data_IF_733086935288
#
_entry.id   IF_733086935288
#
_cell.length_a   1.000
_cell.length_b   1.000
_cell.length_c   1.000
_cell.angle_alpha   90.00
_cell.angle_beta   90.00
_cell.angle_gamma   90.00
#
_symmetry.space_group_name_H-M   'P 1'
#
loop_
_entity.id
_entity.type
_entity.pdbx_description
1 polymer ?
#
# COMPACT_ATOMS: atom_id res chain seq x y z
N UNK A 1 29.36 5.07 -6.66
CA UNK A 1 28.67 4.71 -6.49
C UNK A 1 27.43 5.21 -6.48
N UNK A 2 26.38 5.40 -7.67
CA UNK A 2 25.80 6.54 -7.96
C UNK A 2 24.43 6.17 -8.08
N UNK A 3 24.37 4.80 -8.47
CA UNK A 3 23.14 4.28 -8.87
C UNK A 3 22.32 3.43 -7.87
N UNK A 4 23.54 2.62 -6.81
CA UNK A 4 23.02 1.63 -6.38
C UNK A 4 21.76 1.78 -5.82
N UNK A 5 21.59 3.06 -4.89
CA UNK A 5 20.59 3.30 -4.01
C UNK A 5 19.05 2.87 -4.66
N UNK A 6 18.76 3.83 -5.71
CA UNK A 6 17.38 3.58 -7.18
C UNK A 6 17.54 2.43 -7.37
N UNK A 7 18.78 1.70 -7.52
CA UNK A 7 18.60 -0.08 -7.82
C UNK A 7 18.23 -0.85 -6.80
N UNK A 8 18.50 -0.94 -5.85
CA UNK A 8 18.18 -1.42 -4.52
C UNK A 8 16.66 -1.10 -4.67
N UNK A 9 16.05 0.32 -4.54
CA UNK A 9 14.49 0.06 -4.31
C UNK A 9 13.35 -0.96 -5.41
N UNK A 10 13.93 -0.74 -6.51
CA UNK A 10 13.58 -1.32 -7.55
C UNK A 10 13.70 -3.02 -7.56
N UNK A 11 15.17 -3.30 -7.62
CA UNK A 11 15.19 -4.76 -6.84
C UNK A 11 14.28 -5.27 -6.32
N UNK A 12 14.18 -4.90 -5.05
CA UNK A 12 12.71 -5.19 -3.92
C UNK A 12 11.26 -5.52 -4.66
N UNK A 13 10.94 -4.55 -5.46
CA UNK A 13 9.87 -4.44 -5.66
C UNK A 13 9.41 -5.01 -7.03
N UNK A 14 10.23 -5.39 -8.19
CA UNK A 14 10.45 -6.81 -8.97
C UNK A 14 10.32 -8.20 -7.69
N UNK A 15 11.10 -8.45 -6.67
CA UNK A 15 11.17 -9.69 -6.01
C UNK A 15 9.39 -9.75 -5.44
N UNK A 16 9.26 -8.51 -5.32
CA UNK A 16 7.92 -9.10 -4.49
C UNK A 16 6.34 -9.22 -5.61
N UNK A 17 6.96 -8.44 -7.02
CA UNK A 17 6.07 -8.78 -8.01
C UNK A 17 5.56 -10.02 -8.65
N UNK A 18 6.81 -11.15 -8.23
CA UNK A 18 6.76 -12.00 -9.24
C UNK A 18 5.50 -13.84 -8.41
N UNK A 19 4.59 -13.27 -6.96
CA UNK A 19 3.73 -13.80 -6.66
C UNK A 19 2.52 -13.36 -6.45
N UNK A 20 2.18 -12.73 -7.54
CA UNK A 20 0.59 -12.39 -7.84
C UNK A 20 -0.42 -13.85 -8.60
N UNK A 21 -0.78 -14.82 -8.15
CA UNK A 21 -2.03 -15.56 -8.66
C UNK A 21 -3.42 -15.06 -7.58
N UNK A 22 -4.02 -14.76 -7.88
CA UNK A 22 -5.49 -14.17 -7.36
C UNK A 22 -6.36 -15.41 -7.93
N UNK A 23 -6.59 -15.81 -6.79
CA UNK A 23 -7.81 -17.27 -7.26
C UNK A 23 -9.21 -16.01 -6.19
N UNK A 24 -9.88 -15.68 -6.73
CA UNK A 24 -11.06 -14.81 -5.65
C UNK A 24 -12.58 -15.10 -6.56
N UNK A 25 -13.47 -15.76 -5.34
CA UNK A 25 -14.71 -16.32 -5.57
C UNK A 25 -15.59 -14.71 -5.59
N UNK A 26 -17.20 -15.14 -5.71
CA UNK A 26 -17.62 -14.12 -6.07
C UNK A 26 -19.28 -14.58 -4.73
N UNK A 27 -19.68 -13.56 -4.48
CA UNK A 27 -20.72 -13.23 -3.90
C UNK A 27 -21.82 -13.35 -4.61
N UNK A 28 -23.24 -14.63 -4.00
CA UNK A 28 -24.59 -14.59 -5.20
C UNK A 28 -25.58 -14.46 -4.03
N UNK A 29 -26.81 -14.07 -4.58
CA UNK A 29 -28.09 -14.05 -4.11
C UNK A 29 -29.53 -14.88 -4.41
N UNK A 30 -30.06 -15.44 -3.87
CA UNK A 30 -31.39 -15.94 -4.37
C UNK A 30 -32.46 -15.44 -3.38
N UNK A 31 -33.81 -15.81 -2.86
CA UNK A 31 -34.65 -15.97 -2.71
C UNK A 31 -34.63 -16.44 -1.17
N UNK A 32 -33.64 -17.08 -0.58
CA UNK A 32 -33.03 -18.16 0.74
C UNK A 32 -32.26 -16.90 1.57
N UNK A 33 -31.56 -16.19 0.45
CA UNK A 33 -30.23 -15.21 1.17
C UNK A 33 -28.94 -15.23 0.26
N UNK A 34 -27.86 -14.90 0.88
CA UNK A 34 -26.41 -14.66 0.38
C UNK A 34 -25.84 -15.83 0.47
N UNK A 35 -25.11 -16.31 -0.05
CA UNK A 35 -23.83 -17.62 -0.41
C UNK A 35 -22.25 -17.06 -1.32
N UNK A 36 -21.50 -17.89 -0.71
CA UNK A 36 -20.28 -17.01 -1.66
C UNK A 36 -19.83 -18.37 -2.31
N UNK A 37 -19.65 -17.84 -3.74
CA UNK A 37 -19.09 -19.17 -4.47
C UNK A 37 -17.55 -19.46 -5.24
N UNK A 38 -16.69 -20.44 -5.03
CA UNK A 38 -15.29 -20.07 -5.33
C UNK A 38 -15.34 -19.90 -6.91
N UNK A 39 -13.78 -19.75 -7.30
CA UNK A 39 -13.72 -19.67 -8.67
C UNK A 39 -13.76 -21.59 -9.08
N UNK A 40 -13.69 -22.45 -8.26
CA UNK A 40 -13.62 -23.93 -9.02
C UNK A 40 -15.26 -24.21 -8.79
N UNK A 41 -16.00 -23.47 -8.73
CA UNK A 41 -17.93 -24.12 -8.74
C UNK A 41 -18.05 -24.13 -7.37
N UNK A 42 -17.43 -24.36 -6.40
CA UNK A 42 -17.53 -24.84 -4.87
C UNK A 42 -18.25 -23.54 -4.55
N UNK A 43 -18.81 -23.35 -3.16
CA UNK A 43 -19.14 -22.65 -2.11
C UNK A 43 -19.13 -23.12 -0.83
N UNK A 44 -18.69 -21.52 0.00
CA UNK A 44 -18.73 -21.24 1.06
C UNK A 44 -19.79 -22.00 2.52
N UNK A 45 -19.58 -22.55 3.77
CA UNK A 45 -20.29 -23.35 4.06
C UNK A 45 -19.50 -23.54 5.55
N UNK A 46 -20.54 -24.28 6.46
CA UNK A 46 -19.92 -24.95 8.07
C UNK A 46 -19.17 -23.79 8.31
N UNK A 47 -19.90 -22.50 8.96
CA UNK A 47 -19.42 -21.98 10.11
C UNK A 47 -18.51 -20.67 9.53
N UNK A 48 -17.90 -20.10 10.44
CA UNK A 48 -16.88 -18.85 9.77
C UNK A 48 -16.14 -19.21 9.07
N UNK A 49 -16.20 -17.74 8.00
CA UNK A 49 -14.89 -17.54 6.75
C UNK A 49 -14.82 -16.03 6.56
N UNK A 50 -13.73 -15.85 6.20
CA UNK A 50 -13.59 -15.03 6.17
C UNK A 50 -13.34 -14.41 4.44
N UNK A 51 -14.20 -13.44 4.07
CA UNK A 51 -14.02 -13.05 2.79
C UNK A 51 -13.41 -11.51 2.56
N UNK A 52 -13.12 -10.94 1.75
CA UNK A 52 -12.12 -9.26 1.64
C UNK A 52 -12.36 -9.04 3.03
N UNK A 53 -11.39 -9.66 3.84
CA UNK A 53 -11.28 -9.21 4.97
C UNK A 53 -12.16 -8.84 6.09
N UNK A 54 -13.35 -9.23 6.01
CA UNK A 54 -14.60 -9.30 6.78
C UNK A 54 -14.71 -10.58 7.57
N UNK A 55 -14.98 -11.08 8.70
CA UNK A 55 -15.54 -12.64 8.93
C UNK A 55 -17.49 -12.80 8.76
N UNK A 56 -18.55 -14.04 7.92
CA UNK A 56 -19.19 -13.84 7.77
C UNK A 56 -19.24 -15.41 8.32
N UNK A 57 -20.51 -15.82 8.87
CA UNK A 57 -21.20 -17.42 9.12
C UNK A 57 -21.43 -17.65 8.13
N UNK A 58 -21.62 -18.83 7.55
CA UNK A 58 -22.17 -19.60 6.81
C UNK A 58 -22.81 -20.54 7.48
N UNK A 59 -24.18 -21.03 7.19
CA UNK A 59 -24.86 -22.36 7.34
C UNK A 59 -24.18 -23.47 6.87
N UNK A 60 -24.33 -24.61 7.42
CA UNK A 60 -24.34 -25.86 6.33
C UNK A 60 -24.92 -26.21 5.03
N UNK A 61 -26.15 -25.51 4.82
CA UNK A 61 -26.49 -25.26 3.67
C UNK A 61 -25.59 -24.06 2.78
N UNK A 62 -24.72 -23.29 3.00
CA UNK A 62 -24.09 -22.87 2.48
C UNK A 62 -24.77 -21.00 2.48
N UNK A 63 -25.56 -20.65 3.28
CA UNK A 63 -25.69 -18.92 3.02
C UNK A 63 -25.58 -18.97 4.55
N UNK A 64 -25.40 -17.20 3.63
CA UNK A 64 -24.32 -16.09 4.92
C UNK A 64 -25.82 -15.76 6.01
N UNK A 65 -25.46 -16.09 7.18
CA UNK A 65 -26.20 -15.16 8.11
C UNK A 65 -26.50 -13.80 8.32
N UNK A 66 -27.21 -12.68 8.55
CA UNK A 66 -27.54 -11.64 8.52
C UNK A 66 -28.21 -11.06 9.64
N UNK A 67 -27.85 -9.82 10.28
CA UNK A 67 -28.52 -9.02 11.16
C UNK A 67 -28.70 -10.31 12.03
N UNK A 68 -28.62 -10.78 12.55
CA UNK A 68 -28.59 -12.01 13.79
C UNK A 68 -27.45 -12.29 14.74
N UNK A 69 -27.57 -13.61 15.65
CA UNK A 69 -26.98 -14.35 16.54
C UNK A 69 -26.76 -15.41 15.70
N UNK A 70 -25.46 -16.07 15.84
CA UNK A 70 -24.78 -17.02 15.52
C UNK A 70 -25.16 -17.83 15.94
N UNK A 71 -25.21 -19.39 15.82
CA UNK A 71 -25.21 -20.83 16.75
C UNK A 71 -24.31 -20.36 18.05
N UNK A 72 -23.16 -20.21 17.87
CA UNK A 72 -22.23 -19.67 18.58
C UNK A 72 -22.01 -18.63 19.65
N UNK A 73 -22.66 -18.00 19.14
CA UNK A 73 -23.81 -16.88 20.65
C UNK A 73 -22.66 -15.72 19.92
N UNK A 74 -22.00 -15.34 18.68
CA UNK A 74 -21.51 -13.81 18.51
C UNK A 74 -22.79 -13.31 17.84
N UNK A 75 -22.16 -12.41 17.31
CA UNK A 75 -23.90 -11.23 16.45
C UNK A 75 -22.94 -10.79 15.24
N UNK A 76 -23.23 -10.78 14.19
CA UNK A 76 -23.31 -10.20 12.70
C UNK A 76 -24.60 -9.13 12.28
N UNK A 77 -23.82 -7.79 11.95
CA UNK A 77 -24.21 -7.26 11.49
C UNK A 77 -25.66 -7.63 10.29
N UNK A 78 -26.74 -6.26 9.84
CA UNK A 78 -26.83 -6.29 8.50
C UNK A 78 -26.23 -6.98 7.67
N UNK A 79 -25.40 -6.63 6.80
CA UNK A 79 -25.01 -6.85 5.88
C UNK A 79 -24.23 -9.04 6.16
N UNK A 80 -23.93 -9.13 7.35
CA UNK A 80 -23.54 -10.16 7.59
C UNK A 80 -22.59 -10.52 8.07
N UNK A 81 -21.37 -9.03 8.60
CA UNK A 81 -20.43 -8.89 8.89
C UNK A 81 -20.66 -9.29 10.72
N UNK A 82 -19.26 -9.98 11.10
CA UNK A 82 -19.19 -10.22 12.33
C UNK A 82 -19.02 -8.97 13.42
N UNK A 83 -19.60 -8.83 14.40
CA UNK A 83 -19.63 -7.41 15.34
C UNK A 83 -18.78 -8.09 16.59
N UNK A 84 -18.39 -7.09 17.60
CA UNK A 84 -18.66 -7.33 18.28
C UNK A 84 -18.28 -5.73 19.19
N UNK A 85 -19.45 -6.04 19.86
CA UNK A 85 -20.06 -3.86 20.61
C UNK A 85 -20.41 -3.17 19.50
N UNK A 86 -20.84 -3.91 18.66
CA UNK A 86 -21.56 -2.84 17.04
C UNK A 86 -19.94 -2.66 15.99
N UNK A 87 -18.84 -2.90 16.47
CA UNK A 87 -17.63 -2.49 15.38
C UNK A 87 -17.92 -3.79 14.77
N UNK A 88 -17.48 -3.82 12.71
CA UNK A 88 -17.12 -4.91 12.39
C UNK A 88 -15.72 -5.66 12.67
N UNK A 89 -15.54 -6.46 12.51
CA UNK A 89 -14.17 -7.43 12.86
C UNK A 89 -14.00 -7.90 11.90
N UNK A 90 -12.79 -7.36 11.64
CA UNK A 90 -11.69 -7.25 9.76
C UNK A 90 -10.32 -8.53 10.13
N UNK A 91 -9.85 -9.49 9.42
CA UNK A 91 -8.74 -10.31 9.34
C UNK A 91 -7.82 -9.11 8.98
N UNK A 92 -7.04 -8.99 10.19
CA UNK A 92 -5.71 -8.41 10.09
C UNK A 92 -6.11 -6.90 11.60
N UNK A 93 -6.90 -7.06 12.37
CA UNK A 93 -7.23 -6.32 13.38
C UNK A 93 -8.33 -7.15 14.85
N UNK A 94 -7.34 -7.24 15.60
CA UNK A 94 -7.63 -6.73 17.07
C UNK A 94 -7.05 -6.15 17.41
N UNK A 95 -7.93 -5.39 18.48
CA UNK A 95 -7.56 -4.14 19.03
C UNK A 95 -6.07 -3.76 19.53
N UNK A 96 -5.69 -2.99 19.01
CA UNK A 96 -4.18 -1.89 19.95
C UNK A 96 -4.88 -0.57 19.95
N UNK A 97 -4.98 -0.51 21.45
CA UNK A 97 -5.15 1.10 21.60
C UNK A 97 -3.82 1.64 21.49
N UNK A 98 -4.01 3.43 21.35
CA UNK A 98 -3.53 4.28 20.79
C UNK A 98 -1.77 3.98 20.81
N UNK A 99 -1.69 3.68 19.62
CA UNK A 99 0.10 3.78 18.98
C UNK A 99 -0.06 3.07 17.60
N UNK A 100 -0.04 4.26 16.78
CA UNK A 100 -0.23 3.97 15.18
C UNK A 100 1.10 3.46 14.78
N UNK A 101 0.75 1.81 14.49
CA UNK A 101 1.70 1.10 13.57
C UNK A 101 2.84 1.90 12.77
N UNK A 102 3.24 1.87 13.04
CA UNK A 102 4.46 3.29 12.25
C UNK A 102 5.71 1.91 12.00
N UNK A 103 6.31 2.26 10.56
CA UNK A 103 7.63 2.20 9.85
C UNK A 103 8.41 2.89 10.06
N UNK A 104 9.56 3.02 10.25
CA UNK A 104 10.68 3.53 9.70
C UNK A 104 11.67 3.49 9.03
N UNK A 105 12.30 3.96 7.98
CA UNK A 105 12.68 4.11 6.88
C UNK A 105 14.02 5.11 7.01
N UNK A 106 15.35 5.17 7.19
CA UNK A 106 16.35 6.06 7.51
C UNK A 106 15.63 7.55 8.56
N UNK A 107 15.10 8.47 7.91
CA UNK A 107 14.88 9.72 8.78
C UNK A 107 12.76 9.75 8.05
N UNK A 108 12.34 8.88 7.21
CA UNK A 108 11.10 8.71 7.32
C UNK A 108 10.45 7.95 8.04
N UNK A 109 9.28 8.50 8.48
CA UNK A 109 8.59 7.84 9.36
C UNK A 109 7.02 7.78 8.64
N UNK A 110 6.67 6.82 8.82
CA UNK A 110 5.39 6.01 8.07
C UNK A 110 4.35 5.20 9.06
N UNK A 111 3.24 5.63 9.02
CA UNK A 111 2.06 4.94 9.68
C UNK A 111 1.39 3.96 8.39
N UNK A 112 1.68 2.97 8.96
CA UNK A 112 0.98 1.38 7.70
C UNK A 112 -0.52 2.02 7.74
N UNK A 113 -0.86 2.20 6.24
CA UNK A 113 -2.15 2.30 5.94
C UNK A 113 -2.77 1.51 5.93
N UNK A 114 -4.13 1.38 6.27
CA UNK A 114 -5.53 0.59 6.37
C UNK A 114 -5.31 -0.56 5.06
N UNK A 115 -5.20 -1.53 4.81
CA UNK A 115 -5.17 -2.85 3.92
C UNK A 115 -3.73 -2.95 3.30
N UNK A 116 -2.54 -2.10 4.05
CA UNK A 116 -1.34 -2.42 3.40
C UNK A 116 -0.73 -2.91 4.71
N UNK A 117 -0.32 -4.36 5.12
CA UNK A 117 0.36 -4.73 5.88
C UNK A 117 1.87 -4.83 5.25
N UNK A 118 2.31 -5.24 6.42
CA UNK A 118 4.07 -5.15 6.12
C UNK A 118 4.33 -6.36 5.54
N UNK A 119 5.36 -6.41 4.85
CA UNK A 119 5.72 -7.41 3.81
C UNK A 119 7.17 -7.72 3.46
N UNK A 120 8.41 -6.86 4.03
CA UNK A 120 9.95 -6.75 4.02
C UNK A 120 10.60 -5.66 4.95
N UNK A 121 11.58 -6.34 5.33
CA UNK A 121 12.39 -4.82 5.50
C UNK A 121 14.15 -5.42 4.97
N UNK A 122 14.33 -4.58 3.87
CA UNK A 122 15.04 -4.79 3.64
C UNK A 122 16.55 -3.32 4.33
N UNK A 123 17.68 -2.94 4.27
CA UNK A 123 18.08 -1.92 5.22
C UNK A 123 18.22 -1.06 4.66
N UNK A 124 17.83 -0.08 3.56
CA UNK A 124 17.13 0.64 2.73
C UNK A 124 16.08 0.70 2.39
N UNK A 125 15.26 0.31 2.29
CA UNK A 125 13.44 -0.10 1.66
C UNK A 125 12.49 -0.38 2.16
N UNK A 126 11.49 -0.26 2.80
CA UNK A 126 10.34 -0.78 2.99
C UNK A 126 9.26 -1.02 2.46
N UNK A 127 8.61 -2.05 2.36
CA UNK A 127 7.45 -2.27 1.86
C UNK A 127 5.85 -2.89 1.92
N UNK A 128 5.67 -1.87 1.67
CA UNK A 128 3.85 -2.59 2.30
C UNK A 128 3.01 -3.40 1.30
N UNK A 129 2.56 -4.56 1.40
CA UNK A 129 1.88 -5.11 -0.24
C UNK A 129 0.13 -5.03 0.70
N UNK A 130 -0.83 -4.65 -0.34
CA UNK A 130 -2.37 -5.23 0.47
C UNK A 130 -2.17 -6.49 -0.09
N UNK A 131 -3.75 -7.05 0.56
CA UNK A 131 -3.99 -8.54 0.96
C UNK A 131 -3.65 -9.39 -0.23
N UNK A 132 -4.15 -9.11 -1.72
CA UNK A 132 -3.80 -9.45 -3.07
C UNK A 132 -2.56 -9.47 -3.53
N UNK A 133 -1.35 -8.70 -2.78
CA UNK A 133 -0.29 -8.68 -3.88
C UNK A 133 -0.26 -7.69 -4.64
N UNK A 134 -1.59 -7.00 -5.68
CA UNK A 134 -1.93 -6.27 -6.53
C UNK A 134 -1.31 -4.82 -6.27
N UNK A 135 -0.93 -4.37 -5.34
CA UNK A 135 -0.56 -3.16 -4.75
C UNK A 135 0.73 -2.84 -4.12
N UNK A 136 1.49 -2.52 -4.37
CA UNK A 136 2.84 -2.26 -3.47
C UNK A 136 2.90 -0.88 -3.13
N UNK A 137 3.37 -0.49 -1.84
CA UNK A 137 3.60 0.94 -1.37
C UNK A 137 5.65 0.97 -1.28
N UNK A 138 6.52 1.39 -1.85
CA UNK A 138 7.77 0.82 -1.84
C UNK A 138 8.39 2.43 -0.78
N UNK A 139 8.40 2.80 0.31
CA UNK A 139 8.95 3.51 1.47
C UNK A 139 10.94 3.68 0.91
N UNK A 140 11.36 4.32 1.08
CA UNK A 140 12.75 4.89 0.81
C UNK A 140 13.31 6.45 1.52
N UNK A 141 14.18 6.11 2.06
CA UNK A 141 15.36 7.46 2.68
C UNK A 141 16.82 7.25 2.31
N UNK A 142 17.12 7.65 2.25
CA UNK A 142 18.82 8.52 1.97
C UNK A 142 19.16 9.89 2.53
N UNK A 143 20.66 9.54 3.42
CA UNK A 143 21.20 10.95 3.50
C UNK A 143 21.71 11.45 2.24
N UNK A 144 21.80 12.93 2.12
CA UNK A 144 22.37 13.43 1.16
C UNK A 144 23.65 13.66 1.22
N UNK A 145 24.46 13.35 2.40
CA UNK A 145 25.82 12.92 2.70
C UNK A 145 26.26 11.23 1.77
N UNK A 146 25.39 10.57 1.97
CA UNK A 146 25.49 9.00 1.50
C UNK A 146 25.25 9.29 -0.20
N UNK A 147 24.19 10.21 -0.73
CA UNK A 147 24.12 10.49 -2.13
C UNK A 147 25.60 11.45 -2.56
N UNK A 148 26.52 11.46 -2.03
CA UNK A 148 28.04 12.42 -2.15
C UNK A 148 27.62 13.74 -2.23
N UNK A 149 26.61 14.33 -2.00
CA UNK A 149 26.13 16.08 -1.90
C UNK A 149 27.22 16.94 -0.45
N UNK A 150 28.29 17.09 -0.50
CA UNK A 150 28.78 17.55 0.55
C UNK A 150 27.84 18.88 0.54
N UNK A 151 28.77 19.25 2.14
CA UNK A 151 27.65 20.47 2.76
C UNK A 151 27.33 22.40 1.92
N UNK A 152 28.30 21.96 1.27
CA UNK A 152 28.34 23.59 -0.10
C UNK A 152 27.41 23.14 -0.92
N UNK A 153 27.27 21.82 -1.63
CA UNK A 153 26.22 21.28 -2.41
C UNK A 153 25.19 21.11 -2.10
N UNK A 154 24.27 20.93 -0.81
CA UNK A 154 23.37 20.91 0.12
C UNK A 154 22.02 21.96 -0.33
N UNK A 155 22.44 22.93 0.18
CA UNK A 155 21.91 24.54 -0.10
C UNK A 155 21.66 24.45 -2.03
N UNK A 156 22.37 24.19 -2.59
CA UNK A 156 22.08 24.07 -4.31
C UNK A 156 21.08 23.52 -4.66
N UNK A 157 20.98 22.38 -4.17
CA UNK A 157 20.59 20.99 -3.95
C UNK A 157 19.34 21.29 -3.86
N UNK A 158 18.72 21.80 -2.63
CA UNK A 158 17.58 21.86 -1.78
C UNK A 158 16.92 23.36 -2.91
N UNK A 159 17.57 24.04 -2.83
CA UNK A 159 17.09 24.98 -4.57
C UNK A 159 16.50 24.95 -5.64
N UNK A 160 17.59 23.98 -6.68
CA UNK A 160 17.00 22.98 -7.32
C UNK A 160 16.63 22.09 -7.48
N UNK A 161 15.87 21.48 -6.11
CA UNK A 161 15.42 19.72 -6.20
C UNK A 161 14.56 19.64 -6.69
N UNK A 162 13.45 20.34 -7.37
CA UNK A 162 12.61 20.21 -8.77
C UNK A 162 13.46 19.76 -10.17
N UNK A 163 14.25 20.38 -10.09
CA UNK A 163 15.13 20.17 -10.89
C UNK A 163 15.84 19.00 -11.59
N UNK A 164 16.62 18.41 -9.84
CA UNK A 164 17.56 17.36 -9.50
C UNK A 164 16.56 16.00 -9.62
N UNK A 165 15.26 16.35 -8.93
CA UNK A 165 14.62 14.93 -8.99
C UNK A 165 13.66 14.81 -10.53
N UNK A 166 13.50 16.06 -11.51
CA UNK A 166 13.12 15.44 -12.76
C UNK A 166 14.58 15.30 -13.47
N UNK A 167 15.42 15.51 -13.24
CA UNK A 167 16.89 14.89 -13.95
C UNK A 167 17.14 13.18 -13.86
N UNK A 168 17.08 12.83 -12.09
CA UNK A 168 17.12 11.72 -11.88
C UNK A 168 15.97 10.75 -11.86
N UNK A 169 14.85 11.05 -11.79
CA UNK A 169 13.44 10.19 -12.62
C UNK A 169 13.55 10.22 -14.06
N UNK A 170 14.05 11.04 -14.95
CA UNK A 170 14.66 11.07 -16.07
C UNK A 170 15.58 9.68 -16.85
N UNK A 171 16.65 9.94 -16.04
CA UNK A 171 17.94 8.76 -15.91
C UNK A 171 17.08 7.31 -15.54
N UNK A 172 16.16 7.19 -14.37
CA UNK A 172 15.88 6.18 -14.00
C UNK A 172 15.21 5.38 -14.43
N UNK A 173 14.03 6.19 -15.58
CA UNK A 173 12.59 5.73 -16.11
C UNK A 173 12.94 5.92 -17.49
N UNK A 174 14.33 6.62 -18.03
CA UNK A 174 14.02 6.82 -19.45
C UNK A 174 12.71 7.94 -20.26
N UNK A 175 12.04 8.27 -19.29
CA UNK A 175 10.86 9.19 -19.95
C UNK A 175 11.45 10.65 -19.25
N UNK A 176 11.71 11.50 -20.02
CA UNK A 176 11.49 12.90 -20.03
C UNK A 176 10.06 13.88 -19.48
N UNK A 177 9.86 13.65 -18.41
CA UNK A 177 8.97 14.25 -17.66
C UNK A 177 8.75 15.01 -16.71
N UNK A 178 8.55 16.26 -16.65
CA UNK A 178 8.39 17.01 -15.12
C UNK A 178 7.32 16.92 -14.11
N UNK A 179 7.91 16.59 -12.99
CA UNK A 179 6.99 16.78 -12.22
C UNK A 179 5.92 17.50 -11.46
N UNK A 180 5.02 17.31 -11.05
CA UNK A 180 3.91 18.63 -10.34
C UNK A 180 4.34 18.40 -8.62
N UNK A 181 4.56 19.97 -8.06
CA UNK A 181 4.63 19.82 -6.87
C UNK A 181 3.28 20.03 -6.39
N UNK A 182 3.38 18.98 -5.12
CA UNK A 182 1.89 18.62 -4.31
C UNK A 182 2.25 19.00 -3.13
N UNK A 183 1.51 20.37 -2.91
CA UNK A 183 1.70 20.72 -1.36
C UNK A 183 0.70 19.91 -0.33
N UNK A 184 1.21 19.06 0.86
CA UNK A 184 0.56 18.60 1.67
C UNK A 184 0.92 19.05 3.29
N UNK A 185 0.03 18.50 4.26
CA UNK A 185 0.48 19.20 5.35
C UNK A 185 1.94 19.10 5.98
N UNK A 186 2.35 18.02 5.39
CA UNK A 186 3.81 17.48 6.38
C UNK A 186 5.08 17.67 5.34
N UNK A 187 4.75 19.04 3.84
CA UNK A 187 5.62 19.37 3.33
C UNK A 187 5.25 19.26 2.03
N UNK A 188 6.61 19.91 1.22
CA UNK A 188 5.92 19.59 -0.68
C UNK A 188 6.93 18.34 -0.93
N UNK A 189 5.93 17.96 -2.13
CA UNK A 189 6.16 16.44 -2.65
C UNK A 189 6.30 16.84 -3.87
N UNK A 190 7.21 16.48 -4.48
CA UNK A 190 7.71 16.51 -5.92
C UNK A 190 6.66 14.89 -6.79
N UNK A 191 5.29 14.88 -7.20
CA UNK A 191 4.76 14.14 -7.88
C UNK A 191 5.00 13.76 -9.13
N UNK A 192 5.09 12.82 -9.72
CA UNK A 192 5.07 12.17 -10.41
C UNK A 192 3.78 10.62 -10.94
N UNK A 193 3.15 11.18 -12.39
CA UNK A 193 2.61 9.80 -12.65
C UNK A 193 2.69 9.36 -14.15
N UNK A 194 3.31 8.13 -13.84
CA UNK A 194 3.64 7.51 -14.95
C UNK A 194 2.63 6.35 -15.70
N UNK A 195 1.47 6.51 -15.32
CA UNK A 195 -0.35 6.03 -15.46
C UNK A 195 -0.06 4.58 -15.99
N UNK A 196 -0.28 3.65 -16.70
CA UNK A 196 0.08 2.39 -17.08
C UNK A 196 1.28 1.82 -17.93
N UNK A 197 2.68 2.88 -17.76
CA UNK A 197 3.70 2.92 -18.73
C UNK A 197 4.31 1.91 -17.19
N UNK A 198 5.11 0.64 -17.59
CA UNK A 198 5.80 0.02 -16.46
C UNK A 198 7.30 1.04 -16.64
N UNK A 199 7.39 1.37 -15.60
CA UNK A 199 8.59 2.53 -15.60
C UNK A 199 9.66 1.44 -14.39
N UNK A 200 10.77 1.72 -14.45
CA UNK A 200 11.59 1.18 -13.07
C UNK A 200 11.74 -0.50 -13.44
N UNK A 201 11.10 -1.49 -13.74
CA UNK A 201 11.30 -2.33 -14.08
C UNK A 201 9.90 -3.35 -13.29
N UNK A 202 9.02 -2.28 -12.77
CA UNK A 202 7.90 -2.33 -12.44
C UNK A 202 6.62 -2.50 -13.23
N UNK A 203 5.77 -3.78 -13.14
CA UNK A 203 4.59 -3.58 -14.05
C UNK A 203 3.61 -2.65 -13.37
N UNK A 204 2.61 -2.71 -14.50
CA UNK A 204 0.92 -1.84 -13.84
C UNK A 204 1.35 -0.21 -13.91
N UNK A 205 0.59 0.59 -12.84
CA UNK A 205 0.20 1.68 -12.62
C UNK A 205 1.84 2.08 -11.45
N UNK A 206 2.29 3.61 -11.91
CA UNK A 206 2.84 3.90 -11.11
C UNK A 206 3.14 5.33 -10.78
N UNK A 207 2.90 5.45 -9.52
CA UNK A 207 3.14 7.15 -8.85
C UNK A 207 4.10 7.12 -7.58
N UNK A 208 4.92 8.85 -7.86
CA UNK A 208 5.76 8.16 -7.23
C UNK A 208 6.09 9.64 -6.38
N UNK A 209 6.02 9.55 -5.46
CA UNK A 209 6.16 11.05 -4.68
C UNK A 209 7.93 11.54 -3.86
N UNK A 210 8.78 11.97 -4.27
CA UNK A 210 9.89 12.14 -4.00
C UNK A 210 10.06 13.67 -3.07
N UNK A 211 10.51 13.82 -2.22
CA UNK A 211 11.43 14.93 -1.95
C UNK A 211 12.32 15.14 -1.20
N UNK A 212 13.15 15.68 -1.31
CA UNK A 212 14.68 16.55 -1.76
C UNK A 212 14.72 17.48 -0.91
N UNK A 213 15.72 17.74 0.34
CA UNK A 213 15.65 18.73 1.53
C UNK A 213 17.49 18.52 1.58
N UNK A 214 17.97 19.50 1.83
CA UNK A 214 19.69 19.79 2.58
C UNK A 214 20.17 18.27 2.99
N UNK A 215 19.21 17.47 3.96
CA UNK A 215 19.93 16.23 4.71
C UNK A 215 19.54 15.01 4.08
N UNK A 216 17.93 14.88 3.21
CA UNK A 216 17.61 13.88 2.91
C UNK A 216 17.02 13.86 1.85
N UNK A 217 16.90 12.41 0.83
CA UNK A 217 15.72 12.24 0.08
C UNK A 217 14.79 11.57 0.62
N UNK A 218 13.65 11.22 0.26
CA UNK A 218 13.01 10.43 1.14
C UNK A 218 11.81 10.09 -1.02
N UNK A 219 11.33 9.07 -0.82
CA UNK A 219 10.65 8.67 -2.08
C UNK A 219 9.80 7.82 -1.40
N UNK A 220 8.37 7.69 -1.62
CA UNK A 220 6.99 6.81 -1.25
C UNK A 220 6.96 6.57 -3.24
N UNK A 221 6.43 5.36 -3.22
CA UNK A 221 6.29 4.58 -4.62
C UNK A 221 4.66 4.21 -4.16
N UNK A 222 4.06 4.63 -5.06
CA UNK A 222 3.28 3.30 -5.45
C UNK A 222 2.66 2.40 -6.61
N UNK A 223 2.58 1.35 -6.62
CA UNK A 223 2.91 0.44 -8.19
C UNK A 223 1.76 -0.65 -7.93
N UNK A 224 1.30 -0.82 -9.40
CA UNK A 224 0.54 -1.65 -9.70
C UNK A 224 -0.86 -1.40 -9.86
N UNK A 225 -1.86 -2.06 -9.27
CA UNK A 225 -3.57 -2.15 -9.34
C UNK A 225 -3.49 -0.71 -8.72
N UNK A 226 -3.59 0.55 -8.60
CA UNK A 226 -3.37 1.81 -8.43
C UNK A 226 -5.09 2.40 -8.68
N UNK A 227 -5.57 1.42 -9.59
CA UNK A 227 -7.31 1.87 -9.25
C UNK A 227 -8.19 1.62 -8.29
N UNK A 228 -8.88 2.66 -7.27
CA UNK A 228 -9.14 3.13 -6.29
C UNK A 228 -8.67 3.23 -4.95
N UNK A 229 -6.89 3.48 -5.41
CA UNK A 229 -6.04 3.45 -4.20
C UNK A 229 -5.71 5.53 -4.11
N UNK A 230 -6.76 5.81 -3.28
CA UNK A 230 -6.15 7.05 -3.05
C UNK A 230 -4.77 7.87 -2.58
N UNK A 231 -3.99 7.79 -3.19
CA UNK A 231 -2.50 8.00 -3.15
C UNK A 231 -2.07 9.25 -2.00
N UNK A 232 -2.75 10.04 -2.29
CA UNK A 232 -2.87 11.45 -2.04
C UNK A 232 -3.00 11.66 -0.49
N UNK A 233 -4.69 11.17 -0.39
CA UNK A 233 -5.15 10.64 1.13
C UNK A 233 -4.20 9.87 1.73
N UNK A 234 -3.02 9.07 1.20
CA UNK A 234 -2.26 7.76 2.52
C UNK A 234 -1.44 8.87 2.76
N UNK A 235 -0.82 9.51 1.55
CA UNK A 235 0.39 10.36 1.76
C UNK A 235 -0.01 11.53 2.97
N UNK A 236 -0.89 12.20 3.11
CA UNK A 236 -1.62 13.46 3.54
C UNK A 236 -1.62 13.11 5.14
N UNK A 237 -2.39 11.58 4.99
CA UNK A 237 -2.51 10.79 6.85
C UNK A 237 -1.60 10.00 7.70
N UNK A 238 -0.27 9.13 6.06
CA UNK A 238 0.31 8.58 6.84
C UNK A 238 1.52 8.91 7.14
N UNK A 239 2.23 9.91 6.72
CA UNK A 239 3.37 10.47 7.21
C UNK A 239 3.72 11.24 8.68
N UNK A 240 4.69 10.83 9.24
CA UNK A 240 4.64 11.24 10.30
C UNK A 240 5.68 12.26 10.93
#
# INVERSE_FOLDING_TARGET
MKKTFMTAILAGLMAVSMSMTAFAGQWQQDAKGWWYQNDDGTYLKDGWKWVDGKCYYFTSDGYCLTGTQTPDGYTVDASGAWIVDGVVQTQGGEAAAAGQNTVTVGSLTFAIPEGFPEYSEDESCIYLANSDSTTIIGLASESTANLGLGAEDQKLVALLADVVLDEAMKDQTGIDMAGTNLQLANGTWRFYDYGSTPVMGIPGQTQVYASLSESDLHMIIFAGALSGVDTASIMQNNLR
#
